data_IF_161060753596
#
_entry.id   IF_161060753596
#
_cell.length_a   1.000
_cell.length_b   1.000
_cell.length_c   1.000
_cell.angle_alpha   90.00
_cell.angle_beta   90.00
_cell.angle_gamma   90.00
#
_symmetry.space_group_name_H-M   'P 1'
#
loop_
_entity.id
_entity.type
_entity.pdbx_description
1 polymer ?
#
# COMPACT_ATOMS: atom_id res chain seq x y z
N UNK A 1 40.22 40.44 33.52
CA UNK A 1 41.65 40.33 34.44
C UNK A 1 41.86 38.33 34.25
N UNK A 2 43.08 38.31 34.23
CA UNK A 2 44.07 37.32 33.77
C UNK A 2 44.48 35.96 35.38
N UNK A 3 44.27 34.46 34.48
CA UNK A 3 44.99 33.61 35.13
C UNK A 3 44.00 32.57 34.62
N UNK A 4 44.47 31.24 33.95
CA UNK A 4 45.37 30.68 33.40
C UNK A 4 46.16 29.78 34.50
N UNK A 5 46.33 28.25 33.63
CA UNK A 5 47.05 27.27 34.35
C UNK A 5 46.42 25.84 34.87
N UNK A 6 46.28 24.84 34.61
CA UNK A 6 47.02 23.99 33.54
C UNK A 6 47.75 22.49 34.49
N UNK A 7 47.79 21.50 34.06
CA UNK A 7 48.76 20.41 34.34
C UNK A 7 48.32 19.61 35.25
N UNK A 8 48.31 18.31 35.68
CA UNK A 8 49.45 17.61 35.33
C UNK A 8 48.81 16.08 34.88
N UNK A 9 49.57 15.38 33.75
CA UNK A 9 49.11 13.72 33.70
C UNK A 9 50.29 13.17 34.03
N UNK A 10 49.94 11.77 33.53
CA UNK A 10 51.17 10.81 34.15
C UNK A 10 51.40 9.79 35.19
N UNK A 11 51.16 8.44 35.94
CA UNK A 11 52.13 7.69 34.65
C UNK A 11 51.91 6.21 35.15
N UNK A 12 51.88 5.19 33.72
CA UNK A 12 52.20 3.90 33.80
C UNK A 12 52.22 2.86 35.19
N UNK A 13 51.82 1.64 34.85
CA UNK A 13 52.67 0.50 35.18
C UNK A 13 51.96 -0.41 33.93
N UNK A 14 52.80 -0.82 33.13
CA UNK A 14 52.97 -2.23 32.15
C UNK A 14 53.99 -3.43 32.57
N UNK A 15 53.47 -4.56 32.45
CA UNK A 15 54.68 -5.65 32.92
C UNK A 15 53.45 -6.79 31.35
N UNK A 16 54.31 -6.73 30.40
CA UNK A 16 54.87 -7.64 29.56
C UNK A 16 55.79 -8.83 30.34
N UNK A 17 55.17 -10.40 29.97
CA UNK A 17 56.29 -11.07 29.59
C UNK A 17 55.13 -12.45 29.02
N UNK A 18 56.24 -13.52 27.78
CA UNK A 18 54.77 -14.76 27.18
C UNK A 18 55.92 -15.79 27.94
N UNK A 19 55.13 -16.81 28.04
CA UNK A 19 55.82 -18.32 27.26
C UNK A 19 54.57 -18.77 26.86
N UNK A 20 55.01 -19.97 25.92
CA UNK A 20 54.15 -21.02 25.13
C UNK A 20 54.26 -22.33 25.78
N UNK A 21 53.25 -23.13 24.94
CA UNK A 21 53.34 -24.41 24.25
C UNK A 21 51.97 -25.78 25.17
N UNK A 22 51.14 -26.11 24.88
CA UNK A 22 50.80 -27.54 24.38
C UNK A 22 50.22 -28.57 25.46
N UNK A 23 48.96 -28.54 26.25
CA UNK A 23 48.75 -30.34 26.13
C UNK A 23 47.54 -30.34 25.87
N UNK A 24 46.80 -31.20 25.87
CA UNK A 24 45.24 -31.60 25.87
C UNK A 24 44.91 -31.73 27.36
N UNK A 25 43.57 -31.61 28.01
CA UNK A 25 43.02 -32.56 28.91
C UNK A 25 41.62 -32.28 28.10
N UNK A 26 40.23 -33.33 28.28
CA UNK A 26 39.11 -32.86 28.42
C UNK A 26 38.55 -33.25 30.33
N UNK A 27 37.39 -32.10 30.49
CA UNK A 27 36.50 -32.37 31.30
C UNK A 27 35.60 -31.53 31.46
N UNK A 28 34.45 -31.20 30.74
CA UNK A 28 32.51 -30.84 31.38
C UNK A 28 32.83 -29.38 32.08
N UNK A 29 32.24 -28.40 31.11
CA UNK A 29 30.71 -28.21 31.68
C UNK A 29 29.59 -27.56 30.90
N UNK A 30 28.77 -28.56 30.89
CA UNK A 30 27.79 -28.53 30.30
C UNK A 30 27.32 -27.10 30.70
N UNK A 31 26.93 -26.19 29.42
CA UNK A 31 26.22 -25.23 29.42
C UNK A 31 24.86 -25.30 28.76
N UNK A 32 23.59 -25.11 29.83
CA UNK A 32 22.36 -24.99 28.80
C UNK A 32 22.43 -23.67 27.94
N UNK A 33 22.59 -23.55 26.52
CA UNK A 33 22.57 -22.82 25.77
C UNK A 33 20.79 -23.03 25.50
N UNK A 34 19.86 -22.06 25.73
CA UNK A 34 18.56 -22.26 24.96
C UNK A 34 18.84 -22.53 23.51
N UNK A 35 18.66 -23.45 22.72
CA UNK A 35 18.40 -23.73 21.44
C UNK A 35 17.05 -22.65 20.77
N UNK A 36 17.66 -21.57 20.85
CA UNK A 36 16.49 -20.99 19.91
C UNK A 36 16.92 -20.74 19.06
N UNK A 37 16.66 -22.09 18.21
CA UNK A 37 16.51 -22.01 16.54
C UNK A 37 14.88 -20.75 16.40
N UNK A 38 15.70 -20.56 15.50
CA UNK A 38 14.21 -19.42 14.45
C UNK A 38 13.60 -20.16 13.64
N UNK A 39 12.71 -21.04 14.74
CA UNK A 39 11.13 -21.14 13.80
C UNK A 39 10.71 -19.92 13.88
N UNK A 40 10.60 -19.92 12.51
CA UNK A 40 9.80 -18.89 11.72
C UNK A 40 8.48 -19.14 12.45
N UNK A 41 7.99 -17.74 12.37
CA UNK A 41 6.38 -17.94 12.94
C UNK A 41 5.44 -18.40 11.60
N UNK A 42 5.57 -19.71 12.09
CA UNK A 42 4.40 -20.26 10.59
C UNK A 42 3.26 -20.14 11.12
N UNK A 43 2.87 -19.12 9.67
CA UNK A 43 1.31 -18.90 9.60
C UNK A 43 0.24 -20.35 9.50
N UNK A 44 -0.57 -19.98 10.33
CA UNK A 44 -1.29 -21.13 10.47
C UNK A 44 -2.44 -21.08 9.14
N UNK A 45 -2.86 -22.46 8.84
CA UNK A 45 -3.41 -22.15 7.06
C UNK A 45 -4.76 -21.54 7.52
N UNK A 46 -4.62 -21.19 5.80
CA UNK A 46 -6.00 -20.74 6.02
C UNK A 46 -7.16 -21.64 6.68
N UNK A 47 -7.82 -21.06 7.22
CA UNK A 47 -9.42 -21.90 7.95
C UNK A 47 -10.60 -21.11 7.06
N UNK A 48 -11.69 -21.62 6.04
CA UNK A 48 -12.72 -21.38 5.85
C UNK A 48 -13.60 -21.83 6.13
N UNK A 49 -14.70 -20.50 6.42
CA UNK A 49 -16.37 -20.99 6.97
C UNK A 49 -17.38 -21.63 6.12
N UNK A 50 -16.88 -21.29 5.16
CA UNK A 50 -17.62 -22.51 4.28
C UNK A 50 -16.62 -22.20 2.83
N UNK A 51 -16.80 -22.89 1.93
CA UNK A 51 -15.88 -23.09 0.45
C UNK A 51 -16.86 -23.72 -0.70
N UNK A 52 -17.49 -22.81 -1.25
CA UNK A 52 -18.54 -22.63 -2.75
C UNK A 52 -17.85 -21.85 -3.95
N UNK A 53 -17.45 -22.51 -4.83
CA UNK A 53 -17.34 -21.11 -5.82
C UNK A 53 -18.36 -20.33 -6.37
N UNK A 54 -19.03 -20.68 -6.22
CA UNK A 54 -20.48 -19.57 -6.53
C UNK A 54 -20.47 -18.56 -5.47
N UNK A 55 -20.04 -18.72 -4.30
CA UNK A 55 -19.95 -17.84 -2.95
C UNK A 55 -18.83 -16.46 -2.68
N UNK A 56 -19.13 -15.75 -1.51
CA UNK A 56 -17.88 -15.43 -1.22
C UNK A 56 -17.65 -16.14 0.44
N UNK A 57 -16.71 -16.19 0.43
CA UNK A 57 -16.12 -17.96 1.06
C UNK A 57 -15.02 -16.90 2.10
N UNK A 58 -16.04 -16.55 3.60
CA UNK A 58 -15.16 -15.87 4.83
C UNK A 58 -14.61 -16.95 5.18
N UNK A 59 -13.12 -16.36 5.69
CA UNK A 59 -11.83 -17.13 6.29
C UNK A 59 -10.71 -16.53 7.02
N UNK A 60 -9.98 -16.96 7.70
CA UNK A 60 -9.29 -16.47 8.87
C UNK A 60 -8.12 -17.18 8.59
N UNK A 61 -6.93 -16.35 8.90
CA UNK A 61 -5.39 -16.90 9.38
C UNK A 61 -4.70 -16.11 10.05
N UNK A 62 -3.86 -16.78 11.14
CA UNK A 62 -3.51 -16.59 11.87
C UNK A 62 -2.03 -15.80 12.20
N UNK A 63 -1.77 -14.62 12.48
CA UNK A 63 -0.69 -13.71 12.40
C UNK A 63 -0.72 -12.96 13.60
N UNK A 64 0.88 -13.60 14.12
CA UNK A 64 1.21 -14.12 15.88
C UNK A 64 0.09 -13.74 16.62
N UNK A 65 -0.50 -15.18 16.74
CA UNK A 65 -1.48 -15.70 17.72
C UNK A 65 -3.18 -14.63 17.73
N UNK A 66 -3.04 -14.12 16.67
CA UNK A 66 -4.91 -13.60 16.16
C UNK A 66 -5.22 -13.84 15.12
N UNK A 67 -6.14 -13.94 14.89
CA UNK A 67 -7.14 -14.31 14.17
C UNK A 67 -6.75 -12.36 12.87
N UNK A 68 -6.59 -12.82 11.59
CA UNK A 68 -7.15 -12.25 10.46
C UNK A 68 -7.80 -12.44 9.55
N UNK A 69 -8.78 -11.82 9.12
CA UNK A 69 -10.42 -11.86 8.29
C UNK A 69 -10.03 -11.55 7.15
N UNK A 70 -10.21 -12.31 6.17
CA UNK A 70 -10.34 -12.25 4.78
C UNK A 70 -12.04 -13.15 3.90
N UNK A 71 -11.65 -12.59 2.82
CA UNK A 71 -12.84 -13.63 2.04
C UNK A 71 -12.63 -13.72 0.62
N UNK A 72 -12.99 -14.99 -0.14
CA UNK A 72 -12.25 -15.22 -1.37
C UNK A 72 -13.62 -15.44 -2.15
N UNK A 73 -13.59 -14.60 -3.27
CA UNK A 73 -14.64 -14.73 -3.77
C UNK A 73 -14.27 -15.03 -5.67
N UNK A 74 -14.07 -16.00 -6.25
CA UNK A 74 -14.25 -17.09 -7.08
C UNK A 74 -14.74 -16.14 -8.70
N UNK A 75 -14.28 -16.39 -10.18
CA UNK A 75 -14.45 -15.92 -11.33
C UNK A 75 -15.65 -16.63 -11.45
N UNK A 76 -16.76 -16.55 -11.51
CA UNK A 76 -18.38 -17.34 -12.46
C UNK A 76 -17.64 -18.39 -13.44
N UNK A 77 -16.45 -18.25 -13.99
CA UNK A 77 -15.83 -19.65 -14.77
C UNK A 77 -14.62 -19.93 -14.47
N UNK A 78 -14.41 -20.19 -12.91
CA UNK A 78 -13.55 -20.73 -12.30
C UNK A 78 -13.48 -22.22 -12.29
N UNK A 79 -12.05 -22.85 -12.55
CA UNK A 79 -12.02 -24.26 -12.61
C UNK A 79 -10.74 -24.18 -12.09
N UNK A 80 -10.35 -25.22 -10.83
CA UNK A 80 -9.22 -25.23 -10.09
C UNK A 80 -8.20 -25.92 -11.27
N UNK A 81 -8.18 -26.55 -12.35
CA UNK A 81 -6.94 -26.74 -13.01
C UNK A 81 -6.29 -25.66 -14.17
N UNK A 82 -6.74 -24.33 -14.00
CA UNK A 82 -6.27 -23.05 -14.43
C UNK A 82 -5.78 -22.03 -13.33
N UNK A 83 -5.00 -21.38 -13.81
CA UNK A 83 -4.58 -20.19 -12.46
C UNK A 83 -5.29 -19.23 -12.73
N UNK A 84 -5.91 -18.38 -11.80
CA UNK A 84 -6.41 -17.17 -12.22
C UNK A 84 -5.49 -15.79 -11.63
N UNK A 85 -5.72 -14.53 -12.46
CA UNK A 85 -5.56 -13.37 -12.10
C UNK A 85 -5.94 -13.47 -10.52
N UNK A 86 -5.78 -12.38 -9.43
CA UNK A 86 -5.81 -12.20 -8.24
C UNK A 86 -5.90 -10.86 -7.95
N UNK A 87 -7.29 -10.12 -7.46
CA UNK A 87 -7.21 -8.44 -6.96
C UNK A 87 -7.54 -8.60 -5.56
N UNK A 88 -6.37 -7.93 -4.54
CA UNK A 88 -6.55 -7.89 -3.27
C UNK A 88 -7.14 -6.63 -3.28
N UNK A 89 -8.03 -7.21 -2.48
CA UNK A 89 -9.16 -5.35 -1.92
C UNK A 89 -9.18 -4.74 -0.81
N UNK A 90 -8.61 -3.34 -0.63
CA UNK A 90 -7.97 -2.95 0.71
C UNK A 90 -8.57 -1.60 1.38
N UNK A 91 -9.96 -1.63 2.28
CA UNK A 91 -10.51 -0.71 2.60
C UNK A 91 -10.33 0.57 3.32
N UNK A 92 -11.27 1.35 3.00
CA UNK A 92 -10.69 2.52 4.02
C UNK A 92 -11.02 2.90 5.62
N UNK A 93 -11.24 3.99 5.66
CA UNK A 93 -10.80 3.83 7.38
C UNK A 93 -12.27 3.60 8.34
N UNK A 94 -12.23 2.14 9.00
CA UNK A 94 -13.49 1.74 9.78
C UNK A 94 -13.00 1.58 11.17
N UNK A 95 -12.74 3.09 11.18
CA UNK A 95 -12.19 3.53 13.13
C UNK A 95 -12.81 4.55 13.55
N UNK A 96 -14.42 4.80 13.16
CA UNK A 96 -15.24 5.48 13.69
C UNK A 96 -15.29 5.16 15.49
N UNK A 97 -15.46 5.75 16.67
CA UNK A 97 -16.51 5.12 17.98
C UNK A 97 -17.27 4.12 17.90
N UNK A 98 -18.41 4.53 16.92
CA UNK A 98 -19.41 4.09 16.52
C UNK A 98 -19.38 1.97 15.64
N UNK A 99 -18.08 2.04 15.16
CA UNK A 99 -17.76 0.93 14.65
C UNK A 99 -17.59 -0.07 15.52
N UNK A 100 -18.47 -1.32 15.56
CA UNK A 100 -18.30 -2.40 15.86
C UNK A 100 -17.61 -3.73 15.11
N UNK A 101 -17.12 -4.52 15.81
CA UNK A 101 -16.12 -5.43 15.04
C UNK A 101 -17.18 -6.02 13.55
N UNK A 102 -18.51 -6.22 14.08
CA UNK A 102 -19.01 -6.65 13.08
C UNK A 102 -19.92 -6.06 11.76
N UNK A 103 -19.76 -4.71 12.11
CA UNK A 103 -19.84 -3.41 11.44
C UNK A 103 -18.32 -3.15 10.36
N UNK A 104 -16.76 -3.76 10.79
CA UNK A 104 -15.77 -3.75 10.15
C UNK A 104 -15.74 -4.86 9.55
N UNK A 105 -15.98 -6.09 10.15
CA UNK A 105 -16.29 -7.60 9.12
C UNK A 105 -17.39 -7.16 8.29
N UNK A 106 -18.12 -7.03 7.97
CA UNK A 106 -18.72 -6.47 7.33
C UNK A 106 -18.85 -6.48 5.52
N UNK A 107 -17.34 -5.55 5.51
CA UNK A 107 -16.94 -5.03 4.24
C UNK A 107 -16.51 -6.67 3.50
N UNK A 108 -16.18 -7.57 4.29
CA UNK A 108 -16.05 -8.75 3.72
C UNK A 108 -17.06 -9.20 2.73
N UNK A 109 -18.34 -9.05 2.89
CA UNK A 109 -19.16 -9.52 2.34
C UNK A 109 -19.78 -8.21 1.41
N UNK A 110 -19.15 -7.60 0.91
CA UNK A 110 -19.36 -5.83 -0.30
C UNK A 110 -19.30 -6.37 -1.37
N UNK A 111 -20.52 -7.52 -2.02
CA UNK A 111 -20.71 -7.76 -3.65
C UNK A 111 -20.75 -6.17 -4.26
N UNK A 112 -21.24 -5.33 -4.12
CA UNK A 112 -21.64 -4.23 -5.18
C UNK A 112 -19.91 -3.94 -5.91
N UNK A 113 -18.88 -4.20 -5.23
CA UNK A 113 -17.64 -3.64 -6.04
C UNK A 113 -17.20 -4.88 -6.80
N UNK A 114 -17.91 -6.53 -6.87
CA UNK A 114 -17.29 -7.27 -7.40
C UNK A 114 -18.20 -7.63 -8.64
N UNK A 115 -19.28 -6.90 -9.12
CA UNK A 115 -19.97 -7.47 -10.07
C UNK A 115 -18.48 -6.66 -11.48
N UNK A 116 -17.86 -6.04 -11.49
CA UNK A 116 -16.95 -6.00 -12.69
C UNK A 116 -15.77 -6.37 -12.71
N UNK A 117 -15.62 -7.53 -11.70
CA UNK A 117 -14.18 -8.28 -11.70
C UNK A 117 -14.60 -9.88 -11.78
N UNK A 118 -16.13 -10.47 -11.49
CA UNK A 118 -16.46 -11.65 -11.19
C UNK A 118 -16.34 -12.70 -12.66
N UNK A 119 -15.65 -11.77 -13.92
CA UNK A 119 -15.73 -12.77 -15.08
C UNK A 119 -14.84 -13.33 -15.20
N UNK A 120 -13.27 -12.40 -14.50
CA UNK A 120 -11.53 -12.75 -14.84
C UNK A 120 -11.10 -13.00 -13.86
N UNK A 121 -11.15 -12.83 -12.32
CA UNK A 121 -10.83 -12.68 -11.05
C UNK A 121 -10.90 -13.31 -10.21
N UNK A 122 -10.11 -14.04 -9.90
CA UNK A 122 -10.22 -14.08 -8.02
C UNK A 122 -10.04 -12.75 -6.82
N UNK A 123 -11.19 -12.91 -6.35
CA UNK A 123 -10.92 -11.78 -5.38
C UNK A 123 -11.05 -11.73 -3.91
N UNK A 124 -9.79 -10.91 -3.51
CA UNK A 124 -9.67 -11.34 -2.37
C UNK A 124 -9.71 -9.83 -1.29
N UNK A 125 -11.17 -9.76 -0.46
CA UNK A 125 -11.39 -8.52 0.08
C UNK A 125 -10.49 -8.97 2.20
N UNK A 126 -10.03 -8.13 2.05
CA UNK A 126 -9.37 -8.01 3.78
C UNK A 126 -9.77 -7.15 4.17
N UNK A 127 -9.72 -7.63 5.90
CA UNK A 127 -10.29 -6.70 6.66
C UNK A 127 -9.06 -6.25 7.30
N UNK A 128 -8.77 -5.03 7.76
CA UNK A 128 -8.18 -4.18 8.35
C UNK A 128 -8.19 -4.90 9.92
N UNK A 129 -9.25 -5.07 10.60
CA UNK A 129 -9.51 -5.81 11.41
C UNK A 129 -8.43 -6.49 12.46
N UNK A 130 -8.04 -6.31 13.65
CA UNK A 130 -7.30 -6.82 14.40
C UNK A 130 -7.38 -6.61 15.95
N UNK A 131 -7.38 -7.91 16.72
CA UNK A 131 -7.59 -7.52 18.60
C UNK A 131 -6.12 -7.36 18.95
N UNK A 132 -5.31 -6.59 17.75
CA UNK A 132 -4.14 -6.61 18.77
C UNK A 132 -4.22 -4.91 18.95
N UNK A 133 -5.50 -4.46 17.73
CA UNK A 133 -5.23 -2.51 17.81
C UNK A 133 -6.16 -2.41 18.49
N UNK A 134 -6.09 -0.90 19.17
CA UNK A 134 -7.08 -0.51 20.47
C UNK A 134 -8.16 -0.27 19.65
N UNK A 135 -9.15 -0.80 20.84
CA UNK A 135 -11.07 -0.83 21.13
C UNK A 135 -11.12 0.83 20.84
N UNK A 136 -10.87 1.65 21.64
CA UNK A 136 -11.00 3.11 21.65
C UNK A 136 -10.11 3.70 20.63
N UNK A 137 -10.65 4.22 19.10
CA UNK A 137 -9.71 4.86 18.40
C UNK A 137 -8.76 6.04 18.27
N UNK A 138 -7.43 6.00 18.33
CA UNK A 138 -6.64 7.14 18.25
C UNK A 138 -5.95 7.55 16.74
N UNK A 139 -4.84 8.26 17.26
CA UNK A 139 -4.08 8.82 16.41
C UNK A 139 -3.14 7.66 15.67
N UNK A 140 -2.51 7.64 14.78
CA UNK A 140 -2.01 6.54 13.75
C UNK A 140 -0.69 6.77 14.63
N UNK A 141 -0.08 7.05 15.16
CA UNK A 141 1.04 7.21 15.65
C UNK A 141 0.77 6.67 16.91
N UNK A 142 -0.02 6.49 17.41
CA UNK A 142 -0.09 6.06 18.89
C UNK A 142 -1.34 4.92 18.43
N UNK A 143 -0.97 3.75 17.36
CA UNK A 143 -1.43 2.37 17.11
C UNK A 143 -2.98 2.72 16.68
N UNK A 144 -3.63 3.57 16.33
CA UNK A 144 -4.87 3.65 15.02
C UNK A 144 -5.99 2.87 15.71
N UNK A 145 -6.68 2.22 14.94
CA UNK A 145 -8.08 1.89 15.49
C UNK A 145 -8.03 0.66 15.08
N UNK A 146 -8.99 -0.35 15.94
CA UNK A 146 -9.42 -2.49 15.19
C UNK A 146 -9.77 -2.06 13.19
N UNK A 147 -10.42 -1.23 13.05
CA UNK A 147 -10.42 -1.34 11.26
C UNK A 147 -9.61 -0.12 10.46
N UNK A 148 -8.80 -0.07 11.07
CA UNK A 148 -7.50 0.96 10.08
C UNK A 148 -6.19 -0.20 9.93
N UNK A 149 -5.82 0.14 8.75
CA UNK A 149 -4.67 -0.18 8.34
C UNK A 149 -3.73 0.10 9.00
N UNK A 150 -2.11 -0.14 9.13
CA UNK A 150 -1.25 0.78 9.60
C UNK A 150 0.22 0.47 8.65
N UNK A 151 0.18 2.02 8.46
CA UNK A 151 1.32 2.28 7.17
C UNK A 151 2.61 2.91 7.60
N UNK A 152 2.66 2.86 9.38
CA UNK A 152 3.62 3.94 9.51
C UNK A 152 4.92 3.33 10.57
N UNK A 153 6.05 4.04 11.20
CA UNK A 153 6.96 3.67 12.23
C UNK A 153 6.57 2.94 13.28
N UNK A 154 7.25 2.58 13.59
CA UNK A 154 6.64 1.37 15.22
C UNK A 154 7.32 0.17 15.26
N UNK A 155 6.62 -0.98 16.14
CA UNK A 155 7.48 -1.87 16.04
C UNK A 155 6.93 -2.81 15.26
N UNK A 156 7.63 -4.42 14.59
CA UNK A 156 6.95 -4.48 13.58
C UNK A 156 5.87 -5.49 14.19
N UNK A 157 5.72 -5.95 15.21
CA UNK A 157 4.84 -6.91 16.35
C UNK A 157 3.07 -5.79 16.37
N UNK A 158 3.90 -4.92 16.37
CA UNK A 158 2.04 -3.83 16.06
C UNK A 158 1.91 -3.85 14.94
N UNK A 159 2.73 -3.78 13.59
CA UNK A 159 2.47 -3.84 12.16
C UNK A 159 1.57 -5.27 11.29
N UNK A 160 0.74 -5.48 12.06
CA UNK A 160 0.43 -7.24 11.93
C UNK A 160 0.08 -7.41 10.43
N UNK A 161 -0.27 -6.15 9.95
CA UNK A 161 -0.98 -6.20 8.53
C UNK A 161 0.19 -6.47 7.82
N UNK A 162 1.23 -6.33 7.52
CA UNK A 162 2.35 -6.42 6.22
C UNK A 162 2.67 -8.14 6.34
N UNK A 163 2.90 -8.65 7.55
CA UNK A 163 2.09 -10.11 7.75
C UNK A 163 1.26 -10.27 7.45
N UNK A 164 0.31 -10.51 7.62
CA UNK A 164 -0.95 -10.69 7.39
C UNK A 164 -1.25 -10.69 5.31
N UNK A 165 -0.82 -9.76 5.22
CA UNK A 165 -1.17 -9.48 3.52
C UNK A 165 -0.04 -10.51 2.67
N UNK A 166 1.08 -10.77 3.29
CA UNK A 166 2.31 -11.93 2.60
C UNK A 166 1.78 -13.10 3.06
N UNK A 167 1.27 -13.51 4.09
CA UNK A 167 1.03 -14.52 4.53
C UNK A 167 -0.14 -15.15 3.87
N UNK A 168 -1.05 -14.28 4.18
CA UNK A 168 -2.43 -14.46 3.08
C UNK A 168 -2.02 -14.87 1.98
N UNK A 169 -0.95 -14.02 0.91
CA UNK A 169 -0.54 -14.52 -0.68
C UNK A 169 -0.22 -15.50 -0.72
N UNK A 170 1.17 -16.08 0.38
CA UNK A 170 1.67 -17.73 0.30
C UNK A 170 0.57 -18.67 0.42
N UNK A 171 -0.09 -18.40 1.79
CA UNK A 171 -1.29 -19.11 1.72
C UNK A 171 -2.11 -19.50 0.74
N UNK A 172 -2.29 -18.58 -0.46
CA UNK A 172 -3.24 -18.85 -0.93
C UNK A 172 -2.50 -19.53 -2.30
N UNK A 173 -1.37 -19.22 -2.03
CA UNK A 173 -0.74 -20.20 -3.76
C UNK A 173 -0.25 -21.64 -3.24
N UNK A 174 -0.45 -21.69 -2.02
CA UNK A 174 -0.31 -23.22 -1.08
C UNK A 174 -1.20 -23.69 -1.15
N UNK A 175 -2.36 -23.06 -1.49
CA UNK A 175 -3.57 -23.56 -1.43
C UNK A 175 -3.97 -24.86 -2.36
N UNK A 176 -4.70 -25.87 -2.26
CA UNK A 176 -4.75 -26.70 -3.56
C UNK A 176 -6.28 -26.78 -3.98
N UNK A 177 -6.83 -26.17 -3.18
CA UNK A 177 -8.52 -25.16 -3.55
C UNK A 177 -8.55 -24.41 -4.47
N UNK A 178 -7.19 -23.64 -4.32
CA UNK A 178 -7.29 -22.08 -5.00
C UNK A 178 -6.65 -21.46 -5.98
N UNK A 179 -6.14 -22.36 -7.39
CA UNK A 179 -5.54 -21.57 -8.33
C UNK A 179 -5.14 -20.09 -8.69
N UNK A 180 -4.04 -19.85 -8.02
CA UNK A 180 -3.83 -18.29 -8.11
C UNK A 180 -2.95 -18.64 -9.71
N UNK A 181 -2.59 -17.07 -10.03
CA UNK A 181 -1.26 -16.68 -10.83
C UNK A 181 -0.59 -15.81 -9.73
N UNK A 182 0.69 -16.43 -9.29
CA UNK A 182 1.58 -15.19 -8.72
C UNK A 182 2.14 -14.05 -9.36
N UNK A 183 1.79 -14.38 -10.84
CA UNK A 183 2.45 -13.55 -11.90
C UNK A 183 1.60 -12.38 -12.21
N UNK A 184 0.10 -12.57 -11.78
CA UNK A 184 -1.12 -11.75 -12.05
C UNK A 184 -1.33 -11.42 -10.84
N UNK A 185 -0.58 -10.87 -9.91
CA UNK A 185 -1.77 -9.87 -8.45
C UNK A 185 -1.43 -8.69 -8.47
N UNK A 186 -2.88 -8.33 -8.40
CA UNK A 186 -3.36 -6.60 -8.22
C UNK A 186 -3.55 -6.57 -7.16
N UNK A 187 -4.42 -5.13 -6.89
CA UNK A 187 -3.93 -4.32 -5.72
C UNK A 187 -5.12 -2.91 -6.02
N UNK A 188 -6.07 -3.24 -5.49
CA UNK A 188 -7.34 -2.60 -5.06
C UNK A 188 -7.43 -1.58 -3.51
N UNK A 189 -6.71 -0.50 -3.79
CA UNK A 189 -6.95 0.19 -2.56
C UNK A 189 -7.95 1.91 -2.19
N UNK A 190 -8.43 2.00 -1.58
CA UNK A 190 -9.23 3.21 -0.82
C UNK A 190 -8.91 3.87 0.65
N UNK A 191 -8.48 4.92 0.31
CA UNK A 191 -8.69 5.88 1.82
C UNK A 191 -7.16 5.29 2.37
N UNK A 192 -7.42 4.91 3.95
CA UNK A 192 -6.51 4.23 4.28
C UNK A 192 -5.73 3.07 4.13
N UNK A 193 -6.91 2.48 3.30
CA UNK A 193 -5.88 0.68 2.52
C UNK A 193 -5.71 1.31 1.06
N UNK A 194 -5.54 2.32 0.22
CA UNK A 194 -4.77 3.48 -0.83
C UNK A 194 -3.15 3.44 -0.13
N UNK A 195 -3.28 4.26 1.15
CA UNK A 195 -2.36 4.28 1.61
C UNK A 195 -1.52 3.24 2.15
N UNK A 196 -1.95 2.26 2.71
CA UNK A 196 -1.20 0.78 2.80
C UNK A 196 -0.93 0.14 1.82
N UNK A 197 -1.48 -0.04 0.14
CA UNK A 197 -0.93 -0.80 -0.36
C UNK A 197 0.19 0.02 -1.33
N UNK A 198 0.04 1.59 -1.12
CA UNK A 198 1.42 1.72 -1.90
C UNK A 198 2.45 1.95 -0.87
N UNK A 199 2.42 1.71 0.46
CA UNK A 199 3.55 1.89 1.52
C UNK A 199 4.16 -0.25 1.09
N UNK A 200 2.88 -0.82 0.73
CA UNK A 200 3.00 -2.07 0.78
C UNK A 200 4.73 -2.39 -0.59
N UNK A 201 3.68 -1.89 -1.73
CA UNK A 201 4.22 -2.14 -2.67
C UNK A 201 5.63 -1.38 -2.42
N UNK A 202 5.73 -0.39 -1.99
CA UNK A 202 7.03 0.46 -2.00
C UNK A 202 8.36 -0.20 -0.92
N UNK A 203 7.81 -1.52 -0.19
CA UNK A 203 8.42 -2.24 0.82
C UNK A 203 8.12 -1.91 2.41
N UNK A 204 7.48 -0.99 2.25
CA UNK A 204 6.83 -0.52 3.90
C UNK A 204 7.74 0.65 4.22
N UNK A 205 7.46 0.83 5.74
CA UNK A 205 8.61 1.97 6.44
C UNK A 205 10.05 1.55 6.66
N UNK A 206 10.66 2.67 6.60
CA UNK A 206 12.32 2.14 6.62
C UNK A 206 12.32 1.68 7.83
N UNK A 207 12.13 1.53 8.84
CA UNK A 207 11.83 0.70 10.21
C UNK A 207 11.46 -0.94 10.05
N UNK A 208 10.98 -1.15 9.25
CA UNK A 208 10.67 -2.68 8.99
C UNK A 208 11.67 -3.17 8.28
N UNK A 209 12.61 -3.53 8.87
CA UNK A 209 14.33 -4.25 8.88
C UNK A 209 14.11 -5.43 7.95
N UNK A 210 13.58 -6.39 8.43
CA UNK A 210 13.33 -7.88 7.96
C UNK A 210 12.01 -8.83 7.21
N UNK A 211 11.82 -7.99 5.74
CA UNK A 211 10.55 -8.73 5.34
C UNK A 211 11.12 -8.53 3.78
N UNK A 212 11.07 -9.55 2.81
CA UNK A 212 10.88 -9.68 1.55
C UNK A 212 9.44 -9.67 1.29
N UNK A 213 8.70 -8.45 1.75
CA UNK A 213 7.15 -8.46 1.61
C UNK A 213 6.09 -8.90 0.09
N UNK A 214 7.32 -9.33 -0.79
CA UNK A 214 6.37 -8.83 -2.13
C UNK A 214 8.07 -9.21 -3.23
N UNK A 215 8.58 -9.91 -2.93
CA UNK A 215 9.99 -10.82 -3.88
C UNK A 215 9.30 -11.69 -4.16
N UNK A 216 8.60 -12.59 -3.65
CA UNK A 216 8.07 -13.66 -4.20
C UNK A 216 6.67 -13.73 -5.00
N UNK A 217 5.71 -12.35 -4.54
CA UNK A 217 4.50 -12.25 -5.04
C UNK A 217 4.44 -10.75 -5.95
N UNK A 218 4.60 -10.39 -6.86
CA UNK A 218 4.83 -9.26 -7.65
C UNK A 218 3.98 -8.33 -8.17
N UNK A 219 3.50 -7.35 -7.32
CA UNK A 219 2.29 -6.81 -8.04
C UNK A 219 2.61 -5.80 -9.34
N UNK A 220 1.12 -6.68 -10.12
CA UNK A 220 2.10 -6.35 -12.00
C UNK A 220 0.92 -5.18 -11.74
N UNK A 221 -0.11 -4.53 -11.52
CA UNK A 221 -0.85 -3.20 -11.11
C UNK A 221 -1.78 -3.08 -9.80
N UNK A 222 -1.36 -2.21 -9.52
CA UNK A 222 -2.31 -1.54 -8.15
C UNK A 222 -3.14 -0.48 -8.84
N UNK A 223 -4.56 -0.11 -8.39
CA UNK A 223 -4.73 1.46 -8.84
C UNK A 223 -5.63 1.73 -7.12
N UNK A 224 -5.53 3.08 -6.75
CA UNK A 224 -5.97 4.08 -5.57
C UNK A 224 -7.27 4.85 -5.84
N UNK A 225 -7.66 4.62 -4.88
CA UNK A 225 -9.16 5.97 -4.92
C UNK A 225 -8.74 6.80 -3.34
N UNK A 226 -9.09 7.85 -3.38
CA UNK A 226 -9.45 9.31 -2.53
C UNK A 226 -8.66 8.39 -1.24
N UNK A 227 -7.65 8.22 -1.19
CA UNK A 227 -6.31 7.72 -0.17
C UNK A 227 -5.29 8.07 -0.15
N UNK A 228 -5.02 9.55 0.09
CA UNK A 228 -3.89 10.39 -0.94
C UNK A 228 -3.24 10.78 -0.34
N UNK A 229 -3.05 10.92 1.08
CA UNK A 229 -2.48 11.86 2.23
C UNK A 229 -1.90 13.29 1.53
N UNK A 230 -0.32 13.02 0.37
CA UNK A 230 0.36 11.76 0.68
C UNK A 230 1.88 11.57 1.76
N UNK A 231 1.38 10.95 2.66
CA UNK A 231 2.59 11.55 3.80
C UNK A 231 3.65 10.85 3.52
N UNK A 232 4.49 12.24 3.82
CA UNK A 232 6.01 11.92 3.95
C UNK A 232 6.88 10.72 4.35
N UNK A 233 7.68 9.75 4.26
CA UNK A 233 8.40 8.93 5.27
C UNK A 233 7.24 7.79 4.70
N UNK A 234 6.13 7.62 4.11
CA UNK A 234 5.33 6.49 4.04
C UNK A 234 5.03 6.15 2.47
N UNK A 235 5.47 7.56 1.26
CA UNK A 235 4.90 6.52 0.23
C UNK A 235 5.80 7.53 -0.36
N UNK A 236 7.08 7.41 0.27
CA UNK A 236 8.44 7.51 -0.50
C UNK A 236 9.12 6.20 -0.67
N UNK A 237 9.79 6.42 -2.15
CA UNK A 237 11.11 5.42 -2.55
C UNK A 237 12.09 5.20 -1.47
N UNK A 238 12.66 4.33 -0.85
CA UNK A 238 13.78 4.00 0.04
C UNK A 238 14.19 2.34 -0.36
N UNK A 239 15.29 2.46 0.38
CA UNK A 239 16.59 1.67 0.00
C UNK A 239 15.97 0.13 0.14
N UNK A 240 14.59 -0.15 0.76
CA UNK A 240 13.82 -1.06 0.93
C UNK A 240 12.90 -1.38 -0.23
N UNK A 241 13.10 -0.42 -1.08
CA UNK A 241 11.83 -0.03 -2.19
C UNK A 241 12.24 -1.42 -3.18
N UNK A 242 11.49 -2.53 -3.78
CA UNK A 242 11.45 -3.20 -4.87
C UNK A 242 11.99 -2.95 -6.23
N UNK A 243 12.97 -2.84 -6.26
CA UNK A 243 13.53 -2.98 -8.33
C UNK A 243 12.77 -3.33 -9.20
N UNK A 244 11.43 -3.22 -8.63
CA UNK A 244 10.33 -4.03 -9.89
C UNK A 244 9.19 -3.56 -9.23
N UNK A 245 8.56 -2.47 -9.55
CA UNK A 245 7.57 -1.71 -9.34
C UNK A 245 6.15 -1.81 -10.47
N UNK A 246 5.01 -2.20 -9.65
CA UNK A 246 3.74 -2.54 -10.33
C UNK A 246 3.31 -1.21 -11.43
N UNK A 247 2.39 -1.08 -12.53
CA UNK A 247 2.03 -0.50 -13.24
C UNK A 247 0.82 0.42 -12.28
N UNK A 248 1.02 1.49 -12.18
CA UNK A 248 -0.74 2.56 -11.49
C UNK A 248 -1.60 3.18 -11.95
N UNK A 249 -2.46 2.92 -11.74
CA UNK A 249 -3.92 4.03 -11.89
C UNK A 249 -4.14 4.59 -10.74
N UNK A 250 -3.84 5.97 -10.42
CA UNK A 250 -3.95 6.60 -9.72
C UNK A 250 -5.59 7.78 -9.82
N UNK A 251 -6.58 7.12 -8.59
CA UNK A 251 -7.86 8.01 -9.15
C UNK A 251 -8.49 8.73 -7.63
N UNK A 252 -8.96 10.15 -8.26
CA UNK A 252 -9.08 10.73 -7.50
C UNK A 252 -10.18 11.85 -7.31
N UNK A 253 -11.19 12.06 -7.05
CA UNK A 253 -11.74 13.04 -6.62
C UNK A 253 -11.53 14.68 -6.69
N UNK A 254 -12.13 15.74 -7.44
CA UNK A 254 -11.45 16.91 -6.97
C UNK A 254 -11.86 17.73 -5.96
N UNK A 255 -13.50 17.40 -5.09
CA UNK A 255 -13.63 17.68 -3.77
C UNK A 255 -13.40 17.04 -2.89
N UNK A 256 -12.02 15.90 -3.02
CA UNK A 256 -12.25 15.19 -1.57
C UNK A 256 -10.88 16.28 -1.10
N UNK A 257 -11.39 16.91 0.12
CA UNK A 257 -10.85 17.59 1.13
C UNK A 257 -9.43 16.89 2.11
N UNK A 258 -9.44 15.94 1.64
CA UNK A 258 -8.63 14.87 2.14
C UNK A 258 -6.86 14.93 1.79
N UNK A 259 -7.01 15.83 0.39
CA UNK A 259 -6.11 15.97 -0.50
C UNK A 259 -5.74 17.26 -1.06
N UNK A 260 -4.62 17.42 -1.81
CA UNK A 260 -4.07 18.49 -1.89
C UNK A 260 -3.87 18.71 -3.80
N UNK A 261 -4.30 19.30 -4.70
CA UNK A 261 -4.18 19.30 -6.30
C UNK A 261 -3.52 19.96 -6.39
N UNK A 262 -2.50 20.51 -6.87
CA UNK A 262 -1.27 21.79 -7.11
C UNK A 262 -1.11 22.05 -8.58
N UNK A 263 -1.90 21.74 -9.02
CA UNK A 263 -2.05 23.06 -10.27
C UNK A 263 -2.69 24.14 -10.33
N UNK A 264 -1.72 25.32 -10.41
CA UNK A 264 -2.27 26.88 -10.66
C UNK A 264 -2.95 26.77 -12.03
N UNK A 265 -3.83 26.66 -12.64
CA UNK A 265 -4.74 26.23 -13.63
C UNK A 265 -4.64 27.76 -14.58
N UNK A 266 -3.38 27.70 -15.00
CA UNK A 266 -3.03 29.13 -15.81
C UNK A 266 -3.86 29.71 -17.14
N UNK A 267 -5.00 29.25 -17.34
CA UNK A 267 -5.78 29.46 -18.32
C UNK A 267 -7.32 29.40 -17.65
N UNK A 268 -7.77 29.46 -16.54
CA UNK A 268 -9.08 29.80 -15.93
C UNK A 268 -8.92 30.47 -15.05
N UNK A 269 -9.61 31.71 -15.48
CA UNK A 269 -9.17 33.03 -14.55
C UNK A 269 -9.79 33.21 -13.24
N UNK A 270 -10.85 32.56 -12.88
CA UNK A 270 -11.53 32.20 -11.47
C UNK A 270 -11.70 31.22 -10.70
N UNK A 271 -10.72 30.21 -10.41
CA UNK A 271 -11.06 29.41 -9.82
C UNK A 271 -9.59 29.39 -8.64
N UNK A 272 -10.34 29.91 -7.38
CA UNK A 272 -9.12 29.75 -6.23
C UNK A 272 -9.48 28.65 -5.54
N UNK A 273 -7.85 28.24 -5.39
CA UNK A 273 -7.53 26.67 -4.93
C UNK A 273 -8.24 26.58 -3.05
N UNK A 274 -7.79 27.57 -2.59
CA UNK A 274 -7.69 28.01 -1.49
C UNK A 274 -9.75 27.49 -1.14
N UNK A 275 -10.56 27.44 -2.08
CA UNK A 275 -12.14 26.98 -1.70
C UNK A 275 -12.40 25.69 -1.82
N UNK A 276 -10.97 24.93 -1.87
CA UNK A 276 -11.28 23.17 -1.86
C UNK A 276 -10.46 22.55 -0.94
N UNK A 277 -9.66 23.74 -0.44
CA UNK A 277 -8.18 22.92 0.71
C UNK A 277 -9.70 23.19 1.98
N UNK A 278 -10.01 22.29 2.74
CA UNK A 278 -10.89 22.71 4.32
C UNK A 278 -9.39 23.10 4.68
N UNK A 279 -9.69 23.89 5.37
CA UNK A 279 -9.15 24.87 6.54
C UNK A 279 -8.78 23.84 7.59
N UNK A 280 -9.87 23.07 7.85
CA UNK A 280 -9.50 21.81 9.04
C UNK A 280 -8.54 20.86 8.97
N UNK A 281 -8.03 21.01 7.09
CA UNK A 281 -6.70 19.85 6.87
C UNK A 281 -5.36 20.55 7.10
N UNK A 282 -5.37 22.08 7.51
CA UNK A 282 -4.07 22.71 7.28
C UNK A 282 -4.22 23.20 5.79
N UNK A 283 -3.37 24.45 5.78
CA UNK A 283 -3.15 25.30 4.17
C UNK A 283 -2.10 26.01 4.33
N UNK A 284 -0.92 25.47 4.90
CA UNK A 284 0.21 25.97 4.96
C UNK A 284 1.68 25.01 4.10
N UNK A 285 2.29 25.51 3.50
CA UNK A 285 3.60 25.05 2.54
C UNK A 285 4.41 24.63 2.85
N UNK A 286 5.16 24.05 3.38
CA UNK A 286 6.36 24.04 3.90
C UNK A 286 7.56 23.07 3.28
N UNK A 287 8.50 23.79 2.48
CA UNK A 287 9.63 22.78 1.67
C UNK A 287 8.56 22.11 0.11
N UNK A 288 7.37 22.79 0.15
CA UNK A 288 6.38 22.34 -1.40
C UNK A 288 5.85 21.56 -0.50
N UNK A 289 5.82 21.22 0.45
CA UNK A 289 4.71 20.29 0.88
C UNK A 289 3.76 20.70 1.36
N UNK A 290 2.29 20.03 1.32
CA UNK A 290 1.14 20.88 2.58
C UNK A 290 0.84 20.02 3.58
N UNK A 291 1.14 20.87 4.79
CA UNK A 291 1.35 20.64 5.96
C UNK A 291 -0.11 20.63 6.67
N UNK A 292 -0.51 19.14 6.81
CA UNK A 292 -2.04 19.23 7.28
C UNK A 292 -1.86 18.27 8.91
N UNK A 293 -3.21 17.87 8.91
CA UNK A 293 -3.48 17.14 10.23
C UNK A 293 -2.70 15.64 10.47
N UNK A 294 -2.41 15.88 8.95
CA UNK A 294 -1.99 13.88 8.30
C UNK A 294 -0.21 14.47 8.62
N UNK A 295 0.35 15.61 8.95
CA UNK A 295 1.68 15.87 8.39
C UNK A 295 2.23 16.61 7.45
N UNK A 296 3.47 16.38 6.91
CA UNK A 296 3.35 16.67 5.66
C UNK A 296 3.48 15.91 4.39
N UNK A 297 2.55 16.47 3.14
CA UNK A 297 2.10 15.79 2.55
C UNK A 297 2.79 15.91 1.06
N UNK A 298 2.88 15.11 -0.12
CA UNK A 298 2.78 15.45 -1.15
C UNK A 298 1.85 15.67 -1.97
N UNK A 299 1.41 16.60 -3.16
CA UNK A 299 0.68 16.66 -4.09
C UNK A 299 0.71 15.50 -4.73
N UNK A 300 -0.52 14.99 -5.10
CA UNK A 300 -1.10 13.91 -6.30
C UNK A 300 -1.09 14.25 -7.44
N UNK A 301 -1.10 15.67 -7.98
CA UNK A 301 -0.84 15.90 -9.14
C UNK A 301 -0.16 17.77 -9.08
N UNK A 302 1.43 17.95 -9.74
CA UNK A 302 1.57 19.31 -10.16
C UNK A 302 1.89 19.46 -11.69
N UNK A 303 1.50 20.63 -11.62
CA UNK A 303 1.29 21.05 -12.84
C UNK A 303 1.98 21.98 -12.86
N UNK A 304 2.60 23.21 -11.54
CA UNK A 304 2.89 24.49 -11.58
C UNK A 304 3.64 24.69 -10.58
N UNK A 305 4.20 23.77 -9.72
CA UNK A 305 5.24 23.47 -8.74
C UNK A 305 5.29 24.80 -7.58
N UNK A 306 5.02 24.17 -6.28
CA UNK A 306 6.21 24.56 -5.48
C UNK A 306 6.89 23.58 -4.96
N UNK A 307 5.93 22.51 -5.22
CA UNK A 307 6.07 20.81 -4.77
C UNK A 307 7.07 19.94 -5.80
N UNK A 308 8.60 20.53 -6.08
CA UNK A 308 9.44 19.47 -6.31
C UNK A 308 9.78 18.18 -5.68
N UNK A 309 9.54 16.88 -6.45
CA UNK A 309 8.25 16.61 -7.37
C UNK A 309 6.80 16.13 -6.87
N UNK A 310 5.97 15.56 -7.60
CA UNK A 310 4.69 15.57 -7.21
C UNK A 310 4.77 13.83 -7.00
N UNK A 311 3.80 13.14 -6.30
CA UNK A 311 3.63 11.91 -6.23
C UNK A 311 3.75 11.21 -7.60
N UNK A 312 2.87 11.48 -8.53
CA UNK A 312 3.05 10.40 -9.76
C UNK A 312 4.17 10.94 -10.83
N UNK A 313 4.96 12.07 -10.82
CA UNK A 313 6.32 12.29 -10.87
C UNK A 313 7.11 11.51 -10.55
N UNK A 314 7.12 11.54 -9.40
CA UNK A 314 8.19 10.23 -8.77
C UNK A 314 8.18 8.70 -9.31
N UNK A 315 6.93 8.71 -9.50
CA UNK A 315 6.31 7.30 -9.79
C UNK A 315 6.79 7.19 -10.80
N UNK A 316 7.00 8.39 -12.10
CA UNK A 316 6.76 8.02 -13.44
C UNK A 316 8.25 7.61 -13.26
N UNK A 317 9.04 8.98 -12.75
CA UNK A 317 10.82 8.71 -13.11
C UNK A 317 11.31 7.24 -12.22
N UNK A 318 10.69 6.59 -11.29
CA UNK A 318 10.96 4.99 -10.92
C UNK A 318 10.01 4.40 -12.14
N UNK A 319 9.33 4.40 -13.05
CA UNK A 319 9.10 3.54 -13.97
C UNK A 319 9.07 3.20 -15.17
N UNK A 320 10.70 4.87 -15.50
CA UNK A 320 11.00 4.95 -16.26
C UNK A 320 10.30 5.72 -17.55
N UNK A 321 9.20 6.49 -16.74
CA UNK A 321 8.10 7.38 -17.49
C UNK A 321 7.86 8.58 -17.66
N UNK A 322 7.91 9.13 -18.80
CA UNK A 322 7.56 10.87 -18.51
C UNK A 322 6.31 11.61 -18.75
N UNK A 323 6.04 12.55 -18.07
CA UNK A 323 4.85 12.97 -18.30
C UNK A 323 4.20 13.64 -19.42
N UNK A 324 3.12 13.67 -20.26
CA UNK A 324 2.96 13.40 -21.69
C UNK A 324 1.52 14.24 -21.60
N UNK A 325 1.12 15.43 -20.84
CA UNK A 325 0.13 16.20 -20.50
C UNK A 325 -0.80 15.19 -20.28
N UNK A 326 -2.11 16.03 -20.25
CA UNK A 326 -3.68 15.63 -20.07
C UNK A 326 -4.50 15.07 -21.34
N UNK A 327 -5.53 14.88 -21.21
CA UNK A 327 -6.48 14.72 -22.12
C UNK A 327 -8.42 15.20 -20.95
N UNK A 328 -8.59 16.09 -21.24
CA UNK A 328 -9.44 16.56 -20.54
C UNK A 328 -10.81 15.93 -21.28
N UNK A 329 -11.78 15.15 -20.24
CA UNK A 329 -13.50 14.54 -20.78
C UNK A 329 -14.33 15.28 -19.69
N UNK A 330 -15.52 14.94 -20.04
CA UNK A 330 -16.67 15.93 -20.05
C UNK A 330 -16.66 15.65 -17.85
N UNK A 331 -16.06 14.52 -17.79
CA UNK A 331 -16.52 14.32 -16.19
C UNK A 331 -15.14 14.18 -15.14
N UNK A 332 -14.16 13.72 -15.97
CA UNK A 332 -12.67 13.96 -15.61
C UNK A 332 -11.46 14.62 -16.16
N UNK A 333 -10.14 14.22 -15.60
CA UNK A 333 -8.74 14.54 -16.43
C UNK A 333 -8.56 13.72 -16.71
N UNK A 334 -7.85 13.16 -17.51
CA UNK A 334 -6.56 11.76 -17.50
C UNK A 334 -5.32 12.05 -17.99
N UNK A 335 -4.61 11.78 -16.25
CA UNK A 335 -3.03 12.18 -16.73
C UNK A 335 -2.51 11.55 -17.58
N UNK A 336 -1.30 11.31 -18.27
CA UNK A 336 -0.92 10.17 -19.07
C UNK A 336 0.93 10.46 -18.95
N UNK A 337 1.23 9.25 -19.07
CA UNK A 337 3.11 9.14 -18.80
C UNK A 337 3.30 8.47 -20.01
N UNK A 338 3.95 8.60 -20.75
CA UNK A 338 4.29 8.08 -21.87
C UNK A 338 5.76 7.14 -21.54
N UNK A 339 6.27 6.34 -21.79
CA UNK A 339 7.52 5.71 -21.93
C UNK A 339 9.01 5.78 -22.40
N UNK A 340 9.69 6.61 -21.52
CA UNK A 340 11.12 7.08 -21.68
C UNK A 340 11.84 6.13 -22.59
N UNK A 341 11.72 4.80 -22.11
CA UNK A 341 12.73 3.65 -22.97
C UNK A 341 11.71 2.37 -23.04
N UNK A 342 12.39 1.59 -23.25
CA UNK A 342 11.23 0.10 -23.55
C UNK A 342 10.57 -0.23 -22.17
N UNK A 343 9.91 0.51 -21.88
CA UNK A 343 9.12 0.12 -20.40
C UNK A 343 8.08 -0.42 -20.58
N UNK A 344 7.56 -1.23 -20.12
CA UNK A 344 6.02 -2.13 -20.24
C UNK A 344 5.68 -1.65 -19.26
N UNK A 345 5.87 -0.75 -17.88
CA UNK A 345 4.61 -0.57 -16.87
C UNK A 345 4.07 0.86 -16.93
N UNK A 346 2.55 1.08 -16.63
CA UNK A 346 1.94 2.14 -17.03
C UNK A 346 1.56 2.72 -15.87
N UNK A 347 1.45 4.13 -16.16
CA UNK A 347 1.32 5.00 -14.86
C UNK A 347 0.12 5.95 -15.59
N UNK A 348 -1.32 5.87 -15.16
CA UNK A 348 -2.33 6.45 -15.48
C UNK A 348 -2.77 7.12 -14.19
N UNK A 349 -3.08 8.73 -14.22
CA UNK A 349 -3.68 9.83 -13.12
C UNK A 349 -5.31 10.04 -13.88
N UNK A 350 -6.18 9.78 -12.89
CA UNK A 350 -7.65 10.28 -12.93
C UNK A 350 -8.39 11.40 -11.78
N UNK A 351 -8.79 12.22 -12.35
CA UNK A 351 -8.68 13.60 -11.37
C UNK A 351 -10.58 13.65 -12.29
N UNK A 352 -11.31 12.99 -11.13
CA UNK A 352 -12.92 13.01 -11.43
C UNK A 352 -13.22 14.50 -10.71
N UNK A 353 -14.25 14.75 -11.78
CA UNK A 353 -14.51 16.57 -11.51
C UNK A 353 -16.47 16.02 -10.70
N UNK A 354 -16.29 17.53 -9.86
CA UNK A 354 -17.22 17.42 -8.74
C UNK A 354 -17.56 16.30 -8.09
N UNK A 355 -16.48 15.79 -7.90
CA UNK A 355 -15.99 14.49 -6.97
C UNK A 355 -16.02 14.55 -5.64
N UNK A 356 -16.20 13.55 -4.53
CA UNK A 356 -15.56 13.84 -3.17
C UNK A 356 -14.75 12.38 -2.82
N UNK A 357 -14.58 12.81 -1.79
CA UNK A 357 -13.71 11.25 -1.74
C UNK A 357 -14.16 9.43 -1.75
N UNK A 358 -15.66 9.60 -1.84
CA UNK A 358 -16.66 8.45 -2.34
C UNK A 358 -16.38 8.51 -3.58
N UNK A 359 -16.03 7.15 -4.58
CA UNK A 359 -16.20 7.09 -5.87
C UNK A 359 -16.57 5.44 -6.35
N UNK A 360 -17.22 5.60 -7.26
CA UNK A 360 -17.82 4.21 -7.88
C UNK A 360 -17.19 4.00 -8.91
N UNK A 361 -16.28 3.42 -9.36
CA UNK A 361 -15.05 3.77 -10.21
C UNK A 361 -14.65 1.74 -10.86
N UNK A 362 -15.03 0.84 -10.20
CA UNK A 362 -14.51 -0.35 -10.04
C UNK A 362 -14.57 -0.68 -11.50
N UNK A 363 -15.41 -0.59 -12.45
CA UNK A 363 -15.38 -0.91 -14.12
C UNK A 363 -14.23 -0.31 -14.32
N UNK A 364 -13.59 1.06 -14.19
CA UNK A 364 -12.29 1.55 -14.60
C UNK A 364 -11.46 0.98 -14.20
N UNK A 365 -10.80 0.38 -13.12
CA UNK A 365 -10.57 -0.55 -12.17
C UNK A 365 -10.04 -1.47 -12.44
N UNK A 366 -10.96 -2.49 -12.78
CA UNK A 366 -11.21 -3.93 -13.46
C UNK A 366 -10.23 -3.87 -14.65
N UNK A 367 -11.13 -2.83 -15.70
CA UNK A 367 -10.63 -2.73 -17.65
C UNK A 367 -9.15 -2.51 -17.09
N UNK A 368 -8.16 -1.62 -16.12
CA UNK A 368 -6.83 -1.39 -16.36
C UNK A 368 -6.36 -2.91 -15.89
N UNK A 369 -7.07 -3.64 -14.87
CA UNK A 369 -5.93 -4.57 -14.46
C UNK A 369 -6.40 -6.20 -15.47
N UNK A 370 -7.51 -6.06 -16.26
CA UNK A 370 -7.63 -6.99 -17.56
C UNK A 370 -6.48 -6.31 -19.03
N UNK A 371 -6.29 -4.90 -19.11
CA UNK A 371 -5.49 -4.58 -19.68
C UNK A 371 -3.74 -5.21 -19.37
N UNK A 372 -3.51 -5.35 -18.17
CA UNK A 372 -2.23 -5.16 -17.86
C UNK A 372 -2.32 -6.66 -17.67
N UNK A 373 -3.21 -7.95 -17.27
CA UNK A 373 -3.37 -9.28 -17.36
C UNK A 373 -3.07 -9.50 -18.74
N UNK A 374 -3.04 -9.06 -19.64
CA UNK A 374 -3.00 -9.81 -20.92
C UNK A 374 -1.00 -9.06 -21.44
N UNK A 375 -0.74 -9.71 -22.10
CA UNK A 375 1.23 -9.20 -22.81
C UNK A 375 0.64 -8.76 -23.74
N UNK A 376 -0.53 -8.78 -24.56
CA UNK A 376 -0.68 -8.09 -25.58
C UNK A 376 -1.63 -7.46 -25.95
N UNK A 377 -2.21 -6.71 -24.87
CA UNK A 377 -3.15 -5.65 -24.77
C UNK A 377 -2.32 -4.09 -24.64
N UNK A 378 -3.09 -3.64 -24.96
CA UNK A 378 -2.21 -1.80 -25.15
C UNK A 378 -3.16 -1.20 -24.47
N UNK A 379 -1.88 -0.19 -23.87
CA UNK A 379 -2.32 0.95 -23.10
C UNK A 379 -3.46 1.99 -24.17
N UNK A 380 -3.36 1.85 -25.18
CA UNK A 380 -4.46 2.08 -26.26
C UNK A 380 -5.99 1.55 -25.94
N UNK A 381 -5.86 0.32 -25.99
CA UNK A 381 -7.29 -0.19 -25.60
C UNK A 381 -8.13 0.21 -24.24
N UNK A 382 -7.23 0.05 -23.11
CA UNK A 382 -7.54 0.92 -21.99
C UNK A 382 -7.80 2.47 -22.34
N UNK A 383 -7.21 3.26 -22.79
CA UNK A 383 -7.66 4.76 -22.80
C UNK A 383 -8.69 4.49 -23.64
N UNK A 384 -9.23 3.43 -24.75
CA UNK A 384 -10.16 3.51 -25.63
C UNK A 384 -11.47 3.35 -24.69
N UNK A 385 -11.46 2.20 -24.18
CA UNK A 385 -12.18 1.89 -23.13
C UNK A 385 -12.84 3.14 -21.78
N UNK A 386 -12.11 3.53 -21.03
CA UNK A 386 -12.24 4.90 -20.61
C UNK A 386 -13.00 5.86 -21.38
N UNK A 387 -12.25 6.08 -22.54
CA UNK A 387 -12.53 7.64 -23.66
C UNK A 387 -14.51 7.16 -23.98
N UNK A 388 -14.85 5.76 -23.80
CA UNK A 388 -16.18 5.55 -24.10
C UNK A 388 -17.30 5.72 -23.28
N UNK A 389 -17.30 5.99 -22.13
CA UNK A 389 -17.87 5.96 -21.13
C UNK A 389 -18.79 6.94 -20.27
N UNK A 390 -19.42 7.51 -21.09
CA UNK A 390 -19.91 8.68 -21.02
C UNK A 390 -20.88 8.82 -19.81
N UNK A 391 -21.92 7.78 -19.67
CA UNK A 391 -22.93 7.77 -19.07
C UNK A 391 -22.92 7.16 -17.36
N UNK A 392 -21.42 6.62 -16.82
CA UNK A 392 -21.34 6.29 -15.49
C UNK A 392 -21.66 7.55 -14.71
N UNK A 393 -21.77 6.92 -13.63
CA UNK A 393 -22.31 7.79 -12.49
C UNK A 393 -20.65 7.38 -11.28
N UNK A 394 -19.85 8.24 -11.59
CA UNK A 394 -18.28 8.23 -10.56
C UNK A 394 -18.71 8.43 -9.29
N UNK A 395 -19.51 8.68 -8.76
CA UNK A 395 -19.78 9.40 -7.75
C UNK A 395 -21.26 8.70 -7.28
#
# INVERSE_FOLDING_TARGET
MIKIKNYTLLTICLSFVAISFSACSDIELESDRPNNSLESAISEKLEFSSFDINSTNRGTIKINGFDRHFSVTFPTSYDSNKSYPVVLFFHGCMCRPDFTEESILSYLDWAPRLESYKSDFITVKMSAFSEKKPEEPQGVENGGARGMWFWHKGLESERDDYAFVNSLLEQLDLSPDINIDPSNIFGWGHSSGAIFLISYVLGGPVDLTNIEINNAYKFKAISVTGGSTLRKGIVDFKENTPTTLPSVLHIQGEEDGGLWFNGHETGKSDINFLQFASVSNGINIIDGLRDTIHGLTYSAWDENTPSNPSTLERWSYHLGLEYSGYEEYNKYYLYNFTPINNSKNILIGLRIKNCGHRLTVDQFQSSFFRAISDVNTNIRTYKDLISSDTSINLC
#
